data_IF_793077944851
#
_entry.id   IF_793077944851
#
_cell.length_a   1.000
_cell.length_b   1.000
_cell.length_c   1.000
_cell.angle_alpha   90.00
_cell.angle_beta   90.00
_cell.angle_gamma   90.00
#
_symmetry.space_group_name_H-M   'P 1'
#
loop_
_entity.id
_entity.type
_entity.pdbx_description
1 polymer ?
#
# COMPACT_ATOMS: atom_id res chain seq x y z
N UNK A 1 0.11 -18.02 33.95
CA UNK A 1 0.17 -16.44 33.68
C UNK A 1 -0.89 -15.77 33.54
N UNK A 2 -2.54 -16.36 33.16
CA UNK A 2 -3.87 -15.22 33.02
C UNK A 2 -3.93 -14.97 34.74
N UNK A 3 -3.92 -16.24 35.52
CA UNK A 3 -4.55 -15.88 37.16
C UNK A 3 -3.19 -15.03 38.01
N UNK A 4 -2.13 -15.07 37.28
CA UNK A 4 -0.87 -13.84 37.81
C UNK A 4 -1.22 -12.84 37.32
N UNK A 5 -1.82 -12.28 36.38
CA UNK A 5 -2.10 -11.06 35.07
C UNK A 5 -3.52 -10.24 36.02
N UNK A 6 -4.15 -11.20 36.18
CA UNK A 6 -5.30 -10.83 36.62
C UNK A 6 -5.23 -10.47 38.64
N UNK A 7 -4.55 -11.32 39.31
CA UNK A 7 -3.73 -10.85 40.94
C UNK A 7 -3.04 -9.20 40.39
N UNK A 8 -2.32 -9.26 39.57
CA UNK A 8 -1.72 -7.89 39.23
C UNK A 8 -2.70 -6.96 39.09
N UNK A 9 -3.33 -6.82 37.93
CA UNK A 9 -4.28 -5.72 37.88
C UNK A 9 -5.22 -5.52 39.11
N UNK A 10 -5.77 -6.76 39.88
CA UNK A 10 -6.38 -6.35 41.35
C UNK A 10 -5.42 -5.57 42.24
N UNK A 11 -4.21 -6.07 42.34
CA UNK A 11 -3.62 -5.33 43.51
C UNK A 11 -3.42 -3.78 43.21
N UNK A 12 -3.58 -3.44 41.82
CA UNK A 12 -3.71 -2.03 41.74
C UNK A 12 -5.60 -1.41 41.53
N UNK A 13 -5.85 -2.26 41.75
CA UNK A 13 -7.72 -1.98 42.00
C UNK A 13 -8.41 -2.07 40.50
N UNK A 14 -8.04 -2.35 39.68
CA UNK A 14 -8.44 -2.93 38.36
C UNK A 14 -9.21 -4.47 38.88
N UNK A 15 -10.22 -4.18 38.53
CA UNK A 15 -11.12 -5.73 38.49
C UNK A 15 -11.64 -5.85 36.81
N UNK A 16 -11.24 -6.92 35.92
CA UNK A 16 -11.45 -6.97 34.55
C UNK A 16 -12.69 -7.77 34.53
N UNK A 17 -13.50 -7.19 33.86
CA UNK A 17 -15.00 -7.51 33.67
C UNK A 17 -15.03 -8.75 32.19
N UNK A 18 -13.64 -8.72 31.23
CA UNK A 18 -13.78 -9.69 30.63
C UNK A 18 -12.32 -10.38 30.19
N UNK A 19 -12.06 -11.15 29.73
CA UNK A 19 -10.82 -12.24 29.87
C UNK A 19 -10.72 -12.53 27.99
N UNK A 20 -9.97 -11.88 27.37
CA UNK A 20 -9.88 -12.64 26.25
C UNK A 20 -8.19 -13.32 26.07
N UNK A 21 -8.41 -14.93 26.39
CA UNK A 21 -7.68 -15.70 26.33
C UNK A 21 -6.84 -16.26 25.40
N UNK A 22 -5.52 -15.28 25.12
CA UNK A 22 -4.94 -15.91 23.34
C UNK A 22 -4.71 -17.27 23.49
N UNK A 23 -4.49 -17.72 22.79
CA UNK A 23 -3.98 -19.40 22.27
C UNK A 23 -3.71 -19.65 21.10
N UNK A 24 -3.06 -20.42 20.79
CA UNK A 24 -2.94 -21.71 19.26
C UNK A 24 -4.08 -22.33 18.95
N UNK A 25 -4.86 -22.48 20.24
CA UNK A 25 -5.73 -23.76 19.89
C UNK A 25 -6.98 -23.33 20.97
N UNK A 26 -8.80 -23.66 20.31
CA UNK A 26 -9.54 -23.33 21.27
C UNK A 26 -9.10 -23.75 22.55
N UNK A 27 -9.56 -23.09 24.13
CA UNK A 27 -9.26 -23.71 25.05
C UNK A 27 -10.82 -24.60 25.36
N UNK A 28 -10.62 -25.58 26.37
CA UNK A 28 -11.47 -26.37 26.95
C UNK A 28 -12.34 -25.94 27.51
N UNK A 29 -13.61 -26.11 27.71
CA UNK A 29 -14.65 -25.90 28.24
C UNK A 29 -14.06 -25.84 30.12
N UNK A 30 -13.43 -27.15 30.43
CA UNK A 30 -13.14 -27.23 31.39
C UNK A 30 -12.24 -25.67 32.06
N UNK A 31 -10.93 -25.89 31.44
CA UNK A 31 -10.02 -24.58 31.36
C UNK A 31 -10.52 -23.22 31.70
N UNK A 32 -11.70 -22.90 30.60
CA UNK A 32 -11.95 -21.35 31.09
C UNK A 32 -13.05 -21.38 31.85
N UNK A 33 -13.95 -22.62 32.83
CA UNK A 33 -14.38 -22.51 33.93
C UNK A 33 -12.97 -22.20 35.37
N UNK A 34 -12.23 -22.88 34.79
CA UNK A 34 -11.39 -23.09 35.50
C UNK A 34 -10.75 -21.10 36.01
N UNK A 35 -10.32 -21.17 35.03
CA UNK A 35 -9.51 -19.70 34.62
C UNK A 35 -10.98 -18.42 35.59
N UNK A 36 -12.28 -18.59 34.88
CA UNK A 36 -13.68 -18.00 35.35
C UNK A 36 -13.57 -18.09 37.14
N UNK A 37 -13.54 -19.09 38.03
CA UNK A 37 -13.45 -19.19 39.09
C UNK A 37 -12.33 -18.37 39.75
N UNK A 38 -11.53 -19.10 39.40
CA UNK A 38 -10.02 -18.40 39.49
C UNK A 38 -9.33 -16.64 39.62
N UNK A 39 -10.61 -16.25 38.71
CA UNK A 39 -9.93 -14.40 38.60
C UNK A 39 -11.67 -14.32 39.06
N UNK A 40 -12.48 -14.71 39.14
CA UNK A 40 -13.62 -14.02 39.35
C UNK A 40 -14.67 -13.34 38.66
N UNK A 41 -13.89 -13.62 36.83
CA UNK A 41 -14.61 -13.35 36.03
C UNK A 41 -16.12 -14.08 35.56
N UNK A 42 -17.29 -13.83 35.07
CA UNK A 42 -17.95 -14.60 34.40
C UNK A 42 -17.35 -15.86 33.59
N UNK A 43 -17.81 -17.27 33.81
CA UNK A 43 -17.82 -18.00 32.22
C UNK A 43 -17.57 -17.43 30.82
N UNK A 44 -19.11 -16.62 30.99
CA UNK A 44 -19.46 -16.30 29.68
C UNK A 44 -18.37 -15.03 29.39
N UNK A 45 -17.76 -14.49 30.05
CA UNK A 45 -16.99 -13.73 29.72
C UNK A 45 -15.51 -13.59 29.79
N UNK A 46 -14.75 -15.01 29.70
CA UNK A 46 -14.22 -15.79 29.29
C UNK A 46 -13.70 -16.12 27.96
N UNK A 47 -13.21 -15.11 27.23
CA UNK A 47 -13.15 -15.81 25.61
C UNK A 47 -12.29 -16.03 25.22
N UNK A 48 -12.41 -16.97 24.20
CA UNK A 48 -10.82 -17.23 23.15
C UNK A 48 -10.48 -16.30 22.17
N UNK A 49 -9.49 -16.23 22.52
CA UNK A 49 -8.63 -15.64 21.74
C UNK A 49 -8.06 -15.96 20.54
N UNK A 50 -8.02 -17.22 19.73
CA UNK A 50 -7.22 -18.05 19.27
C UNK A 50 -6.34 -17.30 17.92
N UNK A 51 -5.34 -17.71 17.52
CA UNK A 51 -4.69 -17.70 16.01
C UNK A 51 -5.67 -18.09 15.31
N UNK A 52 -5.91 -17.44 14.75
CA UNK A 52 -6.79 -17.09 13.20
C UNK A 52 -5.94 -16.97 11.95
N UNK A 53 -6.10 -18.12 10.80
CA UNK A 53 -5.60 -17.83 9.44
C UNK A 53 -5.86 -16.94 8.92
N UNK A 54 -7.11 -16.28 9.02
CA UNK A 54 -7.62 -15.01 8.35
C UNK A 54 -7.98 -14.04 10.14
N UNK A 55 -7.13 -12.77 9.59
CA UNK A 55 -7.72 -11.55 10.75
C UNK A 55 -9.04 -11.14 10.66
N UNK A 56 -9.61 -11.48 9.52
CA UNK A 56 -11.06 -10.93 9.27
C UNK A 56 -12.21 -12.03 9.81
N UNK A 57 -11.63 -12.89 10.27
CA UNK A 57 -12.29 -14.10 10.94
C UNK A 57 -12.70 -13.58 12.20
N UNK A 58 -11.53 -12.51 13.22
CA UNK A 58 -11.78 -12.12 14.70
C UNK A 58 -12.79 -12.11 14.58
N UNK A 59 -13.35 -10.86 13.52
CA UNK A 59 -15.31 -10.00 14.41
C UNK A 59 -15.96 -11.38 14.14
N UNK A 60 -16.17 -12.41 13.13
CA UNK A 60 -16.89 -13.19 13.64
C UNK A 60 -16.65 -14.27 15.13
N UNK A 61 -15.75 -14.43 14.84
CA UNK A 61 -15.24 -15.31 16.06
C UNK A 61 -15.65 -14.50 17.74
N UNK A 62 -15.07 -13.70 17.61
CA UNK A 62 -15.39 -12.77 18.66
C UNK A 62 -17.36 -12.78 19.16
N UNK A 63 -17.67 -12.28 18.11
CA UNK A 63 -19.26 -12.30 17.94
C UNK A 63 -19.75 -13.56 17.95
N UNK A 64 -19.33 -14.52 17.94
CA UNK A 64 -19.95 -15.68 18.12
C UNK A 64 -19.82 -16.44 19.50
N UNK A 65 -18.80 -15.97 20.15
CA UNK A 65 -18.78 -15.65 21.79
C UNK A 65 -19.84 -14.80 22.96
N UNK A 66 -20.12 -14.31 22.14
CA UNK A 66 -20.88 -13.32 23.00
C UNK A 66 -20.43 -11.71 23.25
N UNK A 67 -18.87 -11.90 22.89
CA UNK A 67 -18.28 -10.52 23.39
C UNK A 67 -19.26 -9.22 23.61
N UNK A 68 -19.34 -9.28 22.15
CA UNK A 68 -20.35 -7.45 21.97
C UNK A 68 -21.40 -7.64 22.55
N UNK A 69 -22.04 -8.36 22.92
CA UNK A 69 -23.17 -8.45 23.95
C UNK A 69 -22.41 -8.53 25.47
N UNK A 70 -21.75 -8.64 26.03
CA UNK A 70 -21.31 -8.43 27.30
C UNK A 70 -20.93 -7.40 27.63
N UNK A 71 -20.37 -6.36 26.32
CA UNK A 71 -20.01 -5.35 26.51
C UNK A 71 -21.52 -3.87 26.49
N UNK A 72 -22.37 -4.47 25.03
CA UNK A 72 -23.20 -3.65 25.64
C UNK A 72 -24.16 -4.11 26.62
N UNK A 73 -24.31 -4.98 27.26
CA UNK A 73 -25.08 -5.30 28.19
C UNK A 73 -24.44 -4.26 29.82
N UNK A 74 -23.12 -4.82 29.63
CA UNK A 74 -22.15 -4.04 31.29
C UNK A 74 -22.58 -2.70 30.67
N UNK A 75 -22.22 -2.11 29.73
CA UNK A 75 -22.41 -0.70 29.32
C UNK A 75 -23.77 0.04 29.58
N UNK A 76 -24.47 -0.72 29.47
CA UNK A 76 -26.26 -0.50 29.69
C UNK A 76 -26.71 0.34 28.07
N UNK A 77 -26.37 -0.02 26.91
CA UNK A 77 -26.56 0.25 25.60
C UNK A 77 -27.65 -0.16 24.98
N UNK A 78 -29.01 0.21 26.09
CA UNK A 78 -30.21 -0.55 25.86
C UNK A 78 -30.37 -0.07 24.44
N UNK A 79 -29.87 0.71 23.54
CA UNK A 79 -30.61 1.03 21.85
C UNK A 79 -29.37 0.69 20.84
N UNK A 80 -29.19 -0.67 21.28
CA UNK A 80 -27.70 -0.92 20.90
C UNK A 80 -28.48 -1.94 19.59
N UNK A 81 -28.32 -1.96 18.04
CA UNK A 81 -28.46 -2.82 17.16
C UNK A 81 -27.77 -4.39 17.25
N UNK A 82 -28.68 -5.24 16.81
CA UNK A 82 -28.02 -6.39 16.70
C UNK A 82 -26.60 -6.23 15.76
N UNK A 83 -25.79 -6.77 15.89
CA UNK A 83 -24.38 -6.63 14.83
C UNK A 83 -24.95 -7.48 13.53
N UNK A 84 -24.68 -6.43 12.54
CA UNK A 84 -24.46 -6.93 10.81
C UNK A 84 -23.06 -7.31 10.85
N UNK A 85 -22.94 -8.97 10.18
CA UNK A 85 -21.48 -8.63 9.82
C UNK A 85 -21.32 -9.17 8.81
N UNK A 86 -22.49 -9.01 7.70
CA UNK A 86 -22.94 -9.66 6.35
C UNK A 86 -21.42 -9.00 5.77
N UNK A 87 -20.87 -7.63 5.85
CA UNK A 87 -19.90 -7.26 5.15
C UNK A 87 -18.26 -7.99 5.79
N UNK A 88 -18.21 -7.94 6.85
CA UNK A 88 -17.30 -9.54 7.52
C UNK A 88 -17.37 -10.86 6.74
N UNK A 89 -18.21 -11.24 6.70
CA UNK A 89 -19.07 -12.92 6.17
C UNK A 89 -18.39 -12.71 4.45
N UNK A 90 -18.82 -10.99 3.94
CA UNK A 90 -18.22 -11.14 2.15
C UNK A 90 -16.83 -11.35 2.13
N UNK A 91 -16.13 -10.58 3.04
CA UNK A 91 -14.66 -10.35 2.86
C UNK A 91 -14.33 -11.91 3.38
N UNK A 92 -14.32 -12.60 4.44
CA UNK A 92 -13.85 -13.69 4.46
C UNK A 92 -14.06 -15.03 3.47
N UNK A 93 -15.05 -14.67 2.50
CA UNK A 93 -15.96 -15.31 1.93
C UNK A 93 -14.85 -15.60 0.53
N UNK A 94 -14.72 -14.08 0.41
CA UNK A 94 -14.01 -13.47 -0.81
C UNK A 94 -12.77 -14.16 -1.09
N UNK A 95 -11.77 -14.15 0.29
CA UNK A 95 -10.57 -14.67 0.81
C UNK A 95 -10.37 -16.09 0.21
N UNK A 96 -11.32 -16.83 1.06
CA UNK A 96 -11.48 -18.46 1.38
C UNK A 96 -11.62 -18.76 -0.10
N UNK A 97 -12.22 -18.19 -0.83
CA UNK A 97 -12.99 -18.58 -2.04
C UNK A 97 -12.57 -18.32 -3.29
N UNK A 98 -11.34 -17.50 -3.85
CA UNK A 98 -11.14 -16.96 -4.84
C UNK A 98 -11.22 -18.21 -6.46
N UNK A 99 -11.45 -17.24 -7.19
CA UNK A 99 -11.90 -17.57 -8.74
C UNK A 99 -10.53 -17.43 -9.92
N UNK A 100 -9.75 -16.52 -9.30
CA UNK A 100 -8.27 -16.31 -10.37
C UNK A 100 -7.38 -16.03 -8.99
N UNK A 101 -5.81 -16.09 -9.44
CA UNK A 101 -4.82 -15.79 -9.07
C UNK A 101 -4.23 -15.10 -9.56
N UNK A 102 -3.42 -14.04 -8.58
CA UNK A 102 -2.19 -13.12 -9.99
C UNK A 102 -0.89 -12.71 -8.77
N UNK A 103 -0.02 -13.05 -9.22
CA UNK A 103 1.53 -12.37 -8.72
C UNK A 103 1.75 -11.18 -8.98
N UNK A 104 2.27 -10.28 -7.68
CA UNK A 104 2.72 -9.24 -8.11
C UNK A 104 4.05 -9.02 -7.53
N UNK A 105 4.79 -8.31 -8.37
CA UNK A 105 5.92 -8.14 -7.53
C UNK A 105 6.44 -7.07 -6.84
N UNK A 106 6.84 -6.65 -5.50
CA UNK A 106 7.04 -5.91 -4.66
C UNK A 106 7.82 -5.69 -4.73
N UNK A 107 9.04 -4.78 -5.39
CA UNK A 107 10.36 -3.76 -5.00
C UNK A 107 10.61 -3.09 -4.24
N UNK A 108 11.31 -3.48 -2.98
CA UNK A 108 11.49 -3.11 -1.88
C UNK A 108 12.85 -2.88 -1.00
N UNK A 109 13.12 -1.78 -0.07
CA UNK A 109 14.47 -2.16 0.01
C UNK A 109 14.93 -3.07 1.53
N UNK A 110 13.61 -3.27 1.93
CA UNK A 110 13.81 -4.38 3.10
C UNK A 110 12.73 -5.50 3.00
N UNK A 111 13.20 -6.30 2.52
CA UNK A 111 11.87 -7.41 2.56
C UNK A 111 12.06 -8.56 3.50
N UNK A 112 13.07 -8.46 4.11
CA UNK A 112 13.10 -9.35 5.67
C UNK A 112 11.67 -8.85 6.84
N UNK A 113 11.90 -7.50 6.60
CA UNK A 113 10.78 -6.99 7.63
C UNK A 113 9.41 -6.57 6.74
N UNK A 114 8.59 -7.87 6.27
CA UNK A 114 7.33 -7.26 5.57
C UNK A 114 6.57 -6.59 6.60
N UNK A 115 6.99 -6.28 8.59
CA UNK A 115 5.83 -5.29 8.86
C UNK A 115 5.70 -3.93 8.21
N UNK A 116 7.24 -3.71 7.86
CA UNK A 116 7.46 -1.93 7.18
C UNK A 116 6.37 -1.77 6.35
N UNK A 117 5.44 -2.90 5.21
CA UNK A 117 5.10 -2.80 3.96
C UNK A 117 3.45 -3.68 4.60
N UNK A 118 3.45 -3.52 6.03
CA UNK A 118 1.76 -4.04 6.45
C UNK A 118 0.97 -3.62 5.58
N UNK A 119 0.38 -2.73 5.60
CA UNK A 119 -0.53 -1.55 4.66
C UNK A 119 -0.52 -1.49 3.57
N UNK A 120 0.34 -1.98 2.52
CA UNK A 120 0.47 -1.87 1.27
C UNK A 120 0.37 -3.51 1.11
N UNK A 121 0.72 -4.61 1.90
CA UNK A 121 0.40 -5.82 1.57
C UNK A 121 -0.91 -6.40 1.63
N UNK A 122 -1.31 -5.53 2.83
CA UNK A 122 -3.14 -5.93 3.11
C UNK A 122 -3.84 -4.89 1.69
N UNK A 123 -3.59 -4.05 1.53
CA UNK A 123 -4.33 -3.24 -0.07
C UNK A 123 -3.98 -3.69 -0.56
N UNK A 124 -3.00 -4.49 -1.08
CA UNK A 124 -3.02 -5.28 -2.61
C UNK A 124 -3.58 -6.43 -2.07
N UNK A 125 -4.23 -6.95 -1.34
CA UNK A 125 -4.85 -8.41 -0.68
C UNK A 125 -6.50 -7.96 -0.62
N UNK A 126 -6.60 -6.46 -0.12
CA UNK A 126 -7.82 -5.86 -0.82
C UNK A 126 -8.28 -5.99 -2.03
N UNK A 127 -7.40 -5.20 -3.17
CA UNK A 127 -7.73 -4.88 -4.42
C UNK A 127 -7.90 -5.90 -5.26
N UNK A 128 -7.91 -7.46 -4.35
CA UNK A 128 -8.39 -8.65 -5.05
C UNK A 128 -9.60 -9.36 -4.91
N UNK A 129 -10.32 -8.73 -3.62
CA UNK A 129 -11.81 -9.25 -2.98
C UNK A 129 -12.87 -8.74 -3.91
N UNK A 130 -12.72 -7.50 -4.14
CA UNK A 130 -14.38 -7.92 -5.27
C UNK A 130 -14.07 -8.32 -6.68
N UNK A 131 -13.25 -8.84 -7.07
CA UNK A 131 -13.14 -9.83 -8.25
C UNK A 131 -12.72 -11.23 -7.62
N UNK A 132 -12.34 -11.84 -6.19
CA UNK A 132 -12.31 -12.78 -5.51
C UNK A 132 -11.19 -13.59 -6.26
N UNK A 133 -10.34 -12.76 -6.68
CA UNK A 133 -8.28 -12.84 -7.01
C UNK A 133 -7.89 -12.70 -5.88
N UNK A 134 -7.15 -14.19 -5.81
CA UNK A 134 -6.25 -14.18 -4.50
C UNK A 134 -4.78 -13.35 -5.04
N UNK A 135 -4.31 -12.81 -4.40
CA UNK A 135 -3.10 -11.93 -4.87
C UNK A 135 -1.61 -12.59 -3.72
N UNK A 136 -1.05 -12.88 -5.01
CA UNK A 136 0.43 -13.73 -4.68
C UNK A 136 1.43 -12.39 -4.11
N UNK A 137 1.95 -12.32 -3.57
CA UNK A 137 2.90 -11.21 -3.49
C UNK A 137 4.41 -12.19 -3.75
N UNK A 138 5.24 -11.19 -4.27
CA UNK A 138 6.60 -11.79 -4.40
C UNK A 138 7.11 -10.74 -3.94
N UNK A 139 8.29 -11.39 -3.03
CA UNK A 139 9.53 -9.71 -2.75
C UNK A 139 10.46 -9.92 -3.31
N UNK A 140 10.70 -8.87 -3.94
CA UNK A 140 12.29 -8.85 -4.76
C UNK A 140 13.08 -7.50 -4.16
N UNK A 141 14.17 -7.76 -3.53
CA UNK A 141 14.97 -6.55 -2.98
C UNK A 141 15.70 -6.01 -4.20
N UNK A 142 15.54 -4.40 -4.05
CA UNK A 142 16.01 -3.22 -5.17
C UNK A 142 17.21 -3.90 -5.16
N UNK A 143 18.35 -3.80 -4.23
CA UNK A 143 19.33 -4.12 -4.23
C UNK A 143 20.14 -5.09 -5.20
N UNK A 144 19.40 -6.13 -5.17
CA UNK A 144 19.23 -7.87 -5.76
C UNK A 144 19.17 -7.57 -7.23
N UNK A 145 18.24 -6.55 -7.89
CA UNK A 145 17.90 -5.69 -9.28
C UNK A 145 18.58 -5.22 -9.89
N UNK A 146 20.23 -4.69 -8.69
CA UNK A 146 21.46 -3.73 -9.23
C UNK A 146 22.26 -4.89 -9.72
N UNK A 147 22.72 -6.05 -8.98
CA UNK A 147 23.69 -6.85 -8.97
C UNK A 147 23.19 -8.11 -9.59
N UNK A 148 21.99 -8.31 -9.85
CA UNK A 148 21.64 -9.76 -10.57
C UNK A 148 20.78 -9.20 -11.83
N UNK A 149 20.82 -8.17 -11.98
CA UNK A 149 19.75 -7.89 -13.20
C UNK A 149 17.88 -8.29 -12.86
N UNK A 150 17.37 -7.89 -13.66
CA UNK A 150 15.66 -7.80 -13.61
C UNK A 150 15.04 -9.44 -13.79
N UNK A 151 15.80 -10.30 -13.63
CA UNK A 151 15.36 -11.84 -13.65
C UNK A 151 14.56 -12.06 -12.80
N UNK A 152 14.59 -11.24 -11.90
CA UNK A 152 13.24 -11.68 -10.50
C UNK A 152 12.31 -11.09 -10.98
N UNK A 153 12.10 -10.41 -11.53
CA UNK A 153 10.86 -9.79 -12.23
C UNK A 153 9.89 -10.19 -13.40
N UNK A 154 10.56 -11.52 -13.74
CA UNK A 154 10.22 -12.57 -15.23
C UNK A 154 9.01 -13.25 -14.49
N UNK A 155 7.80 -13.23 -15.43
CA UNK A 155 6.65 -13.88 -14.75
C UNK A 155 5.98 -13.15 -13.90
N UNK A 156 6.06 -11.65 -12.98
CA UNK A 156 5.16 -11.47 -12.22
C UNK A 156 4.05 -10.76 -13.55
N UNK A 157 3.03 -10.65 -12.80
CA UNK A 157 1.45 -10.22 -13.24
C UNK A 157 1.70 -8.72 -13.48
N UNK A 158 1.80 -8.04 -12.06
CA UNK A 158 2.17 -7.05 -12.20
C UNK A 158 3.67 -6.84 -11.33
N UNK A 159 3.59 -5.23 -11.11
CA UNK A 159 4.91 -4.80 -10.54
C UNK A 159 4.54 -3.48 -9.55
N UNK A 160 4.81 -3.44 -8.59
CA UNK A 160 4.77 -2.48 -7.54
C UNK A 160 5.99 -1.84 -6.97
N UNK A 161 6.18 -0.54 -6.46
CA UNK A 161 7.49 -0.08 -6.08
C UNK A 161 6.69 1.03 -5.17
N UNK A 162 6.60 0.13 -4.06
CA UNK A 162 6.54 1.06 -2.60
C UNK A 162 6.91 2.48 -2.35
N UNK A 163 6.74 3.29 -1.23
CA UNK A 163 7.60 4.05 -0.92
C UNK A 163 9.05 3.41 -0.26
N UNK A 164 9.55 4.61 -0.27
CA UNK A 164 11.25 4.34 0.66
C UNK A 164 12.01 5.97 0.90
N UNK A 165 13.38 5.74 0.96
CA UNK A 165 13.99 6.50 1.06
C UNK A 165 15.46 6.41 1.32
N UNK A 166 16.43 7.19 0.48
CA UNK A 166 17.51 7.16 0.30
C UNK A 166 18.33 6.68 -0.46
N UNK A 167 19.56 6.55 -1.09
CA UNK A 167 20.11 5.98 -2.36
C UNK A 167 19.76 4.49 -2.87
N UNK A 168 20.42 3.81 -1.65
CA UNK A 168 20.15 2.16 -1.47
C UNK A 168 19.29 1.75 -2.51
N UNK A 169 19.60 1.03 -3.42
CA UNK A 169 18.43 0.13 -4.04
C UNK A 169 18.03 0.91 -4.93
N UNK A 170 18.24 2.22 -5.18
CA UNK A 170 17.24 2.98 -5.82
C UNK A 170 17.22 2.37 -7.36
N UNK A 171 18.29 2.60 -8.13
CA UNK A 171 18.81 2.38 -9.72
C UNK A 171 18.16 0.34 -10.05
N UNK A 172 18.16 -0.09 -8.69
CA UNK A 172 16.96 -1.62 -8.75
C UNK A 172 15.97 -1.40 -9.16
N UNK A 173 15.18 -0.20 -8.39
CA UNK A 173 13.73 0.49 -8.71
C UNK A 173 13.22 0.82 -10.34
N UNK A 174 14.27 1.84 -10.15
CA UNK A 174 14.55 2.24 -11.34
C UNK A 174 14.65 1.82 -13.31
N UNK A 175 15.52 0.06 -12.69
CA UNK A 175 15.41 -0.72 -13.52
C UNK A 175 14.23 -1.31 -13.55
N UNK A 176 13.02 -1.72 -12.35
CA UNK A 176 11.66 -2.22 -12.39
C UNK A 176 11.30 -1.81 -13.24
N UNK A 177 11.20 -0.40 -13.37
CA UNK A 177 10.17 0.87 -13.86
C UNK A 177 10.36 0.18 -15.38
N UNK A 178 11.54 0.42 -15.97
CA UNK A 178 12.30 0.28 -17.17
C UNK A 178 11.40 -1.11 -17.77
N UNK A 179 12.10 -2.11 -16.74
CA UNK A 179 11.41 -3.21 -16.87
C UNK A 179 9.92 -3.14 -17.26
N UNK A 180 9.36 -3.24 -16.49
CA UNK A 180 7.54 -2.74 -16.47
C UNK A 180 6.82 -1.76 -17.93
N UNK A 181 7.46 -0.60 -18.15
CA UNK A 181 7.51 -0.04 -19.40
C UNK A 181 7.58 -0.41 -20.27
N UNK A 182 8.41 -1.36 -20.75
CA UNK A 182 9.16 -1.71 -22.02
C UNK A 182 8.76 -3.40 -22.23
N UNK A 183 8.14 -4.16 -20.87
CA UNK A 183 7.54 -5.44 -21.54
C UNK A 183 6.02 -5.41 -21.27
N UNK A 184 5.26 -3.96 -21.12
CA UNK A 184 4.14 -3.21 -21.34
C UNK A 184 3.58 -4.93 -19.50
N UNK A 185 4.09 -4.83 -18.33
CA UNK A 185 3.47 -5.20 -17.10
C UNK A 185 3.36 -4.15 -16.70
N UNK A 186 2.01 -4.18 -15.80
CA UNK A 186 0.75 -2.94 -15.06
C UNK A 186 2.09 -2.71 -13.95
N UNK A 187 2.50 -1.25 -13.84
CA UNK A 187 3.48 -1.00 -13.10
C UNK A 187 2.30 -0.04 -11.39
N UNK A 188 2.63 0.01 -10.56
CA UNK A 188 2.17 1.07 -9.32
C UNK A 188 3.07 1.27 -8.81
N UNK A 189 3.52 2.65 -8.79
CA UNK A 189 4.37 3.67 -8.32
C UNK A 189 3.80 4.33 -6.92
N UNK A 190 4.50 4.22 -5.88
CA UNK A 190 3.67 4.90 -4.13
C UNK A 190 4.96 5.51 -3.76
N UNK A 191 4.96 6.89 -3.79
CA UNK A 191 5.86 7.95 -3.42
C UNK A 191 6.88 7.92 -4.25
N UNK A 192 7.80 7.16 -3.54
CA UNK A 192 9.30 6.81 -3.97
C UNK A 192 9.34 6.05 -4.97
N UNK A 193 8.42 5.04 -5.54
CA UNK A 193 8.04 4.49 -6.70
C UNK A 193 7.67 5.51 -8.07
N UNK A 194 6.84 6.56 -7.72
CA UNK A 194 6.94 7.96 -8.57
C UNK A 194 8.50 8.55 -8.79
N UNK A 195 8.54 8.87 -8.52
CA UNK A 195 10.30 9.36 -8.32
C UNK A 195 11.16 8.43 -9.40
N UNK A 196 10.92 7.31 -8.64
CA UNK A 196 11.92 6.17 -9.69
C UNK A 196 11.35 6.35 -11.33
N UNK A 197 10.10 6.14 -11.02
CA UNK A 197 9.52 6.37 -13.24
C UNK A 197 9.76 7.36 -13.35
N UNK A 198 9.59 8.45 -12.68
CA UNK A 198 10.05 9.93 -13.47
C UNK A 198 11.59 10.27 -13.76
N UNK A 199 12.50 9.22 -12.75
CA UNK A 199 13.93 9.07 -13.08
C UNK A 199 14.05 8.31 -14.41
N UNK A 200 13.52 7.41 -14.26
CA UNK A 200 13.69 6.33 -15.33
C UNK A 200 12.72 6.91 -16.91
N UNK A 201 11.87 7.61 -16.76
CA UNK A 201 11.46 7.98 -18.16
C UNK A 201 12.47 9.25 -18.26
N UNK A 202 12.58 10.32 -17.46
CA UNK A 202 13.62 11.36 -18.01
C UNK A 202 15.20 10.72 -18.39
N UNK A 203 15.98 9.50 -17.94
CA UNK A 203 16.80 8.89 -18.22
C UNK A 203 16.88 8.30 -19.42
N UNK A 204 15.65 7.23 -20.08
CA UNK A 204 15.42 6.34 -21.06
C UNK A 204 14.54 6.78 -22.40
N UNK A 205 13.38 7.73 -21.79
CA UNK A 205 12.79 8.52 -22.81
C UNK A 205 12.92 9.78 -23.49
N UNK A 206 13.89 10.79 -22.79
CA UNK A 206 13.68 11.86 -22.97
C UNK A 206 15.36 11.83 -22.87
N UNK A 207 16.30 10.86 -22.80
CA UNK A 207 17.85 11.08 -22.68
C UNK A 207 18.81 11.97 -21.48
N UNK A 208 17.71 12.54 -20.61
CA UNK A 208 19.06 13.08 -19.68
C UNK A 208 19.36 11.80 -18.77
N UNK A 209 20.57 11.65 -19.22
CA UNK A 209 21.25 10.19 -18.98
C UNK A 209 21.85 10.22 -17.39
N UNK A 210 22.16 11.54 -16.63
CA UNK A 210 22.43 12.06 -15.17
C UNK A 210 21.47 12.09 -14.29
N UNK A 211 20.21 11.88 -14.92
CA UNK A 211 18.59 12.53 -14.44
C UNK A 211 18.68 11.67 -12.91
N UNK A 212 18.46 12.66 -11.53
CA UNK A 212 18.03 11.69 -10.34
C UNK A 212 17.30 12.95 -9.56
N UNK A 213 17.24 12.22 -8.35
CA UNK A 213 16.72 13.20 -6.86
C UNK A 213 17.92 13.73 -6.32
N UNK A 214 17.38 14.73 -6.01
CA UNK A 214 18.42 15.56 -5.11
C UNK A 214 18.56 14.32 -3.85
N UNK A 215 17.77 13.22 -3.04
CA UNK A 215 18.03 12.90 -2.31
C UNK A 215 19.33 11.75 -2.21
N UNK A 216 19.12 10.90 -3.72
CA UNK A 216 20.03 10.43 -4.08
C UNK A 216 21.46 10.98 -4.58
N UNK A 217 21.33 12.05 -5.57
CA UNK A 217 22.80 12.40 -5.89
C UNK A 217 22.55 14.52 -6.00
N UNK A 218 23.05 15.05 -5.12
CA UNK A 218 22.90 16.30 -5.06
C UNK A 218 23.46 17.15 -5.91
N UNK A 219 24.96 16.14 -6.39
CA UNK A 219 25.64 17.03 -8.19
C UNK A 219 24.95 16.78 -9.40
N UNK A 220 24.07 15.65 -9.55
CA UNK A 220 22.76 15.67 -10.63
C UNK A 220 22.74 17.03 -11.30
N UNK A 221 23.86 17.14 -12.59
CA UNK A 221 23.22 18.28 -13.01
C UNK A 221 21.51 18.02 -14.30
N UNK A 222 21.44 17.11 -13.92
CA UNK A 222 19.86 16.93 -13.75
C UNK A 222 18.80 16.32 -12.63
N UNK A 223 18.12 17.58 -11.99
CA UNK A 223 17.59 17.18 -10.64
C UNK A 223 15.97 17.40 -10.81
N UNK A 224 15.11 16.01 -11.90
CA UNK A 224 13.91 16.09 -11.84
C UNK A 224 12.86 15.90 -11.00
N UNK A 225 13.56 15.20 -9.53
CA UNK A 225 13.02 15.45 -7.99
C UNK A 225 14.23 16.14 -6.91
N UNK A 226 13.33 16.92 -6.31
CA UNK A 226 13.78 17.64 -5.30
C UNK A 226 13.36 18.37 -4.36
N UNK A 227 13.56 18.96 -3.58
CA UNK A 227 13.38 19.76 -2.44
C UNK A 227 12.11 20.54 -2.84
N UNK A 228 11.22 21.00 -2.43
CA UNK A 228 10.53 21.94 -2.42
C UNK A 228 11.01 23.49 -2.31
N UNK A 229 12.07 23.73 -1.30
CA UNK A 229 12.95 24.87 -1.20
C UNK A 229 13.65 25.12 -2.08
N UNK A 230 13.99 24.01 -2.77
CA UNK A 230 15.37 23.82 -3.50
C UNK A 230 14.97 25.04 -5.10
N UNK A 231 13.27 24.96 -5.17
CA UNK A 231 12.90 25.96 -6.28
C UNK A 231 12.68 27.05 -5.97
N UNK A 232 12.76 27.47 -4.89
CA UNK A 232 12.49 29.46 -4.25
C UNK A 232 13.18 29.84 -4.91
N UNK A 233 13.47 30.92 -6.00
CA UNK A 233 13.69 32.10 -6.11
C UNK A 233 13.30 31.94 -7.82
N UNK A 234 12.19 33.32 -7.33
CA UNK A 234 12.10 33.89 -9.16
C UNK A 234 13.44 34.67 -9.23
N UNK A 235 14.01 34.95 -8.54
CA UNK A 235 15.08 36.17 -8.47
C UNK A 235 16.80 35.17 -8.81
N UNK A 236 16.76 33.72 -9.27
CA UNK A 236 18.08 33.07 -9.00
C UNK A 236 18.55 32.96 -7.97
N UNK A 237 18.50 33.12 -6.75
CA UNK A 237 19.00 33.15 -5.14
C UNK A 237 18.58 31.55 -5.02
N UNK A 238 19.47 30.92 -4.90
CA UNK A 238 19.56 29.27 -4.12
C UNK A 238 19.02 29.99 -2.77
N UNK A 239 17.83 29.68 -1.86
CA UNK A 239 18.23 29.45 -0.34
C UNK A 239 18.68 28.03 0.04
N UNK A 240 20.04 27.82 -0.11
CA UNK A 240 20.58 26.53 0.65
C UNK A 240 20.15 26.60 2.22
N UNK A 241 18.88 25.81 2.51
CA UNK A 241 18.81 25.59 3.60
C UNK A 241 19.06 24.17 3.98
N UNK A 242 20.26 23.39 4.60
CA UNK A 242 20.62 22.65 4.61
C UNK A 242 19.61 21.75 6.13
N UNK A 243 20.10 20.42 5.70
CA UNK A 243 19.25 19.38 7.04
C UNK A 243 19.07 19.85 7.89
N UNK A 244 19.59 20.68 8.77
CA UNK A 244 19.70 21.20 10.17
C UNK A 244 18.44 22.35 9.91
N UNK A 245 17.83 23.06 8.86
CA UNK A 245 17.03 23.67 8.89
C UNK A 245 15.19 23.45 8.84
N UNK A 246 14.74 23.48 10.12
CA UNK A 246 13.38 23.13 10.79
C UNK A 246 12.70 22.20 10.00
N UNK A 247 13.31 20.93 10.45
CA UNK A 247 12.33 19.52 10.24
C UNK A 247 10.79 19.80 10.30
N UNK A 248 10.09 20.75 10.32
CA UNK A 248 8.86 20.87 10.35
C UNK A 248 8.48 21.73 9.22
N UNK A 249 9.30 22.28 7.99
CA UNK A 249 9.06 23.04 7.18
C UNK A 249 8.85 22.70 5.93
N UNK A 250 9.40 21.27 5.41
CA UNK A 250 9.18 20.87 4.19
C UNK A 250 8.34 19.55 3.87
N UNK A 251 8.03 18.52 4.97
CA UNK A 251 7.67 17.54 5.06
C UNK A 251 5.99 17.52 4.55
N UNK A 252 5.25 17.12 3.45
CA UNK A 252 4.18 16.87 3.48
C UNK A 252 3.50 15.65 4.34
N UNK A 253 2.48 16.26 4.97
CA UNK A 253 1.76 14.98 5.87
C UNK A 253 0.24 15.41 6.24
N UNK A 254 -0.30 14.27 5.72
CA UNK A 254 -1.69 14.04 6.41
C UNK A 254 -2.42 13.86 5.09
N UNK A 255 -3.66 14.14 5.00
CA UNK A 255 -4.92 14.10 4.19
C UNK A 255 -4.49 15.39 2.84
N UNK A 256 -4.53 15.40 1.86
CA UNK A 256 -4.42 16.52 0.86
C UNK A 256 -5.14 16.41 -0.15
N UNK A 257 -5.78 17.64 -0.64
CA UNK A 257 -6.72 17.18 -1.91
C UNK A 257 -5.80 17.15 -3.33
N UNK A 258 -6.20 16.15 -4.13
CA UNK A 258 -5.67 16.51 -5.43
C UNK A 258 -6.49 16.44 -6.58
N UNK A 259 -6.40 17.30 -7.57
CA UNK A 259 -7.25 17.28 -8.91
C UNK A 259 -7.00 16.76 -9.73
N UNK A 260 -7.54 15.96 -10.26
CA UNK A 260 -7.32 14.88 -11.89
C UNK A 260 -7.86 15.26 -12.83
N UNK A 261 -6.84 15.07 -13.40
CA UNK A 261 -6.90 15.42 -15.08
C UNK A 261 -8.46 15.07 -15.97
N UNK A 262 -8.99 15.94 -16.64
CA UNK A 262 -9.91 15.44 -17.06
C UNK A 262 -9.55 14.02 -18.29
N UNK A 263 -9.74 12.88 -18.42
CA UNK A 263 -9.53 11.97 -19.28
C UNK A 263 -8.52 11.16 -18.94
N UNK A 264 -7.98 11.28 -17.64
CA UNK A 264 -6.88 10.59 -17.03
C UNK A 264 -7.44 9.57 -16.86
N UNK A 265 -6.64 8.16 -16.56
CA UNK A 265 -7.00 6.53 -16.10
C UNK A 265 -7.67 6.76 -15.03
N UNK A 266 -6.47 7.37 -14.10
CA UNK A 266 -6.69 7.55 -12.80
C UNK A 266 -8.32 8.37 -12.29
N UNK A 267 -8.24 9.40 -12.85
CA UNK A 267 -9.91 9.90 -13.03
C UNK A 267 -11.01 9.24 -13.00
N UNK A 268 -10.90 8.57 -14.23
CA UNK A 268 -12.18 7.21 -14.27
C UNK A 268 -11.88 6.45 -13.19
N UNK A 269 -10.99 5.75 -12.46
CA UNK A 269 -11.02 5.00 -11.65
C UNK A 269 -11.49 5.88 -9.92
N UNK A 270 -11.25 6.58 -9.59
CA UNK A 270 -11.70 7.39 -8.65
C UNK A 270 -13.45 7.21 -8.98
N UNK A 271 -13.52 7.96 -10.17
CA UNK A 271 -15.20 8.43 -10.56
C UNK A 271 -14.92 10.33 -10.35
N UNK A 272 -13.91 11.03 -9.81
CA UNK A 272 -14.18 11.95 -9.40
C UNK A 272 -12.80 12.96 -10.00
N UNK A 273 -13.40 14.14 -9.59
CA UNK A 273 -12.24 15.29 -10.32
C UNK A 273 -11.34 15.95 -9.08
N UNK A 274 -11.88 15.75 -7.79
CA UNK A 274 -10.70 16.09 -7.01
C UNK A 274 -11.09 14.64 -5.70
N UNK A 275 -9.69 14.21 -4.97
CA UNK A 275 -9.33 13.12 -4.29
C UNK A 275 -8.64 13.93 -3.23
N UNK A 276 -8.71 13.00 -2.19
CA UNK A 276 -8.24 13.20 -0.71
C UNK A 276 -7.29 12.48 -0.76
N UNK A 277 -5.92 12.43 -0.41
CA UNK A 277 -5.00 11.16 -0.04
C UNK A 277 -4.18 11.31 0.56
N UNK A 278 -3.09 10.51 1.48
CA UNK A 278 -2.15 11.14 2.57
C UNK A 278 -1.23 10.94 2.32
N UNK A 279 -0.47 11.58 2.49
CA UNK A 279 1.09 12.33 2.06
C UNK A 279 2.01 11.85 3.02
N UNK A 280 3.46 11.98 3.01
CA UNK A 280 4.35 11.44 4.11
C UNK A 280 5.62 11.63 2.88
N UNK A 281 6.07 12.73 2.95
CA UNK A 281 7.15 13.15 1.53
C UNK A 281 7.84 14.72 1.63
N UNK A 282 8.90 14.85 1.22
CA UNK A 282 9.46 15.93 0.98
C UNK A 282 9.81 16.80 -0.21
N UNK A 283 10.70 15.55 -1.02
CA UNK A 283 11.06 15.63 -2.30
C UNK A 283 9.37 15.41 -3.48
N UNK A 284 9.90 16.67 -4.21
CA UNK A 284 8.86 16.57 -5.24
C UNK A 284 9.61 16.22 -6.76
N UNK A 285 8.53 16.40 -7.82
CA UNK A 285 8.96 16.46 -9.05
C UNK A 285 9.56 17.87 -9.42
N UNK A 286 10.50 18.37 -10.12
CA UNK A 286 10.85 19.41 -10.76
C UNK A 286 10.40 20.27 -11.47
N UNK A 287 9.22 21.23 -11.47
CA UNK A 287 8.34 21.54 -12.87
C UNK A 287 9.10 22.26 -13.87
N UNK A 288 10.38 22.38 -14.08
CA UNK A 288 11.26 23.05 -15.18
C UNK A 288 11.40 22.05 -15.94
N UNK A 289 11.21 20.36 -15.40
CA UNK A 289 11.25 19.79 -16.61
C UNK A 289 9.69 19.27 -17.06
N UNK A 290 8.98 20.17 -16.42
CA UNK A 290 7.64 19.03 -16.23
C UNK A 290 7.07 19.50 -18.17
N UNK A 291 7.52 20.37 -19.01
CA UNK A 291 7.30 20.51 -20.17
C UNK A 291 7.83 19.49 -21.21
N UNK A 292 8.89 19.27 -21.01
CA UNK A 292 9.92 18.56 -21.87
C UNK A 292 9.25 17.15 -21.38
N UNK A 293 9.24 16.65 -20.63
CA UNK A 293 8.54 15.13 -19.89
C UNK A 293 7.12 15.02 -20.22
N UNK A 294 6.28 15.52 -20.73
CA UNK A 294 5.08 16.28 -20.97
C UNK A 294 5.14 15.89 -22.68
N UNK A 295 5.84 16.50 -23.51
CA UNK A 295 6.10 16.56 -24.95
C UNK A 295 6.96 15.06 -25.01
N UNK A 296 7.23 14.36 -24.32
CA UNK A 296 7.96 13.38 -24.23
C UNK A 296 7.17 11.90 -24.03
N UNK A 297 5.85 12.19 -23.65
CA UNK A 297 4.29 11.61 -23.82
C UNK A 297 4.20 11.32 -22.04
N UNK A 298 4.53 11.16 -21.12
CA UNK A 298 4.65 11.64 -19.98
C UNK A 298 3.03 12.34 -19.53
N UNK A 299 1.91 11.98 -19.14
CA UNK A 299 1.00 12.66 -18.50
C UNK A 299 1.11 12.87 -17.00
N UNK A 300 0.77 13.72 -16.84
CA UNK A 300 0.70 14.78 -15.36
C UNK A 300 -0.56 14.84 -15.02
N UNK A 301 -0.86 13.35 -14.68
CA UNK A 301 -2.68 12.97 -14.34
C UNK A 301 -3.43 13.78 -13.04
N UNK A 302 -2.27 13.94 -11.99
CA UNK A 302 -2.71 14.59 -10.47
C UNK A 302 -2.14 15.22 -10.20
N UNK A 303 -2.61 16.37 -9.53
CA UNK A 303 -1.64 17.74 -9.37
C UNK A 303 -2.66 18.78 -8.03
N UNK A 304 -1.67 18.99 -7.05
CA UNK A 304 -2.23 19.79 -5.54
C UNK A 304 -2.71 20.83 -6.58
N UNK A 305 -4.29 21.46 -5.36
CA UNK A 305 -5.16 22.43 -5.68
C UNK A 305 -4.78 23.53 -6.58
N UNK A 306 -3.76 24.26 -6.08
CA UNK A 306 -2.86 25.05 -6.44
C UNK A 306 -2.03 25.00 -7.96
N UNK A 307 -1.89 23.82 -8.44
CA UNK A 307 -1.46 23.20 -9.75
C UNK A 307 0.17 23.30 -9.72
N UNK A 308 0.74 23.55 -8.44
CA UNK A 308 2.63 23.59 -8.32
C UNK A 308 2.69 22.19 -8.21
N UNK A 309 1.98 21.15 -7.55
CA UNK A 309 2.54 20.27 -7.08
C UNK A 309 2.44 19.01 -7.77
N UNK A 310 3.31 18.01 -8.64
CA UNK A 310 2.33 17.06 -9.42
C UNK A 310 1.95 16.11 -8.02
N UNK A 311 1.29 15.43 -8.33
CA UNK A 311 0.99 14.34 -7.45
C UNK A 311 0.65 12.58 -8.33
N UNK A 312 -0.02 12.55 -9.14
CA UNK A 312 -0.06 11.58 -10.14
C UNK A 312 0.62 12.00 -11.81
N UNK A 313 1.26 10.39 -12.02
CA UNK A 313 1.96 10.84 -13.54
C UNK A 313 1.46 9.05 -14.17
N UNK A 314 1.25 9.00 -15.96
CA UNK A 314 0.96 8.44 -16.06
C UNK A 314 1.41 8.30 -17.56
N UNK A 315 1.55 7.17 -18.11
CA UNK A 315 2.34 6.85 -19.35
C UNK A 315 0.94 6.22 -20.13
N UNK A 316 0.32 6.91 -20.68
CA UNK A 316 -0.86 6.63 -21.87
C UNK A 316 -0.73 5.90 -22.47
N UNK A 317 0.05 5.33 -22.97
CA UNK A 317 0.73 4.00 -24.37
C UNK A 317 0.82 3.11 -23.52
N UNK A 318 0.92 2.62 -22.49
CA UNK A 318 1.23 1.37 -21.67
C UNK A 318 -0.22 1.14 -21.23
N UNK A 319 -0.28 -0.15 -21.19
CA UNK A 319 -1.43 -0.75 -20.80
C UNK A 319 -1.98 -0.68 -19.64
N UNK A 320 -1.25 -0.64 -18.52
CA UNK A 320 -1.62 0.15 -17.10
C UNK A 320 -0.40 0.57 -16.26
N UNK A 321 0.09 2.02 -16.18
CA UNK A 321 1.00 2.60 -15.83
C UNK A 321 0.91 3.77 -14.81
N UNK A 322 0.62 3.72 -13.37
CA UNK A 322 0.26 4.74 -12.90
C UNK A 322 1.25 5.00 -11.84
N UNK A 323 1.72 6.39 -11.10
CA UNK A 323 2.63 6.25 -10.25
C UNK A 323 2.09 7.54 -9.44
N UNK A 324 1.84 7.61 -8.07
CA UNK A 324 1.14 8.63 -7.44
C UNK A 324 2.27 9.00 -6.17
N UNK A 325 2.62 10.22 -5.27
CA UNK A 325 3.18 10.59 -4.59
C UNK A 325 2.65 10.09 -3.65
N UNK A 326 1.32 10.63 -3.38
CA UNK A 326 0.70 10.19 -2.02
C UNK A 326 1.00 8.37 -1.77
N UNK A 327 -0.04 8.09 -0.68
CA UNK A 327 -0.02 7.04 -0.18
C UNK A 327 -1.29 6.02 0.14
N UNK A 328 -2.20 5.99 -1.25
CA UNK A 328 -3.23 5.36 -1.09
C UNK A 328 -3.57 3.64 0.08
N UNK A 329 -2.46 3.16 0.31
CA UNK A 329 -2.72 2.39 0.99
C UNK A 329 -3.18 2.35 2.54
N UNK A 330 -2.48 3.62 2.86
CA UNK A 330 -3.68 4.13 4.50
C UNK A 330 -4.97 4.20 4.38
N UNK A 331 -5.68 4.13 2.73
CA UNK A 331 -7.03 4.41 3.18
C UNK A 331 -7.65 3.26 2.23
N UNK A 332 -6.83 1.95 2.25
CA UNK A 332 -7.37 1.07 1.50
C UNK A 332 -7.61 0.11 2.86
N UNK A 333 -8.95 -0.44 2.87
CA UNK A 333 -10.35 -1.22 3.68
C UNK A 333 -10.17 -2.44 3.11
N UNK A 334 -10.66 -3.93 3.75
CA UNK A 334 -10.90 -4.89 3.24
C UNK A 334 -12.63 -4.78 2.73
N UNK A 335 -12.94 -3.96 3.64
CA UNK A 335 -14.88 -3.39 3.15
C UNK A 335 -14.69 -2.59 1.98
N UNK A 336 -13.95 -1.43 1.87
CA UNK A 336 -14.12 -0.53 1.02
C UNK A 336 -12.66 -0.60 0.47
N UNK A 337 -12.27 -1.36 -0.74
CA UNK A 337 -10.91 -1.78 -1.11
C UNK A 337 -10.69 -0.38 -1.77
N UNK A 338 -9.32 0.12 -1.61
CA UNK A 338 -8.91 1.25 -2.33
C UNK A 338 -9.17 0.72 -3.85
N UNK A 339 -9.77 2.23 -4.62
CA UNK A 339 -10.27 1.47 -6.40
C UNK A 339 -8.35 1.78 -6.78
N UNK A 340 -7.44 2.55 -6.93
CA UNK A 340 -6.81 1.99 -7.36
C UNK A 340 -5.90 0.80 -7.16
N UNK A 341 -5.96 0.14 -6.28
CA UNK A 341 -5.48 -1.11 -5.76
C UNK A 341 -6.47 -2.09 -6.67
N UNK A 342 -7.36 -2.28 -6.56
CA UNK A 342 -8.75 -2.73 -7.46
C UNK A 342 -8.43 -2.72 -8.75
N UNK A 343 -8.45 -1.38 -9.77
CA UNK A 343 -8.22 -1.19 -10.78
C UNK A 343 -6.18 -1.82 -11.08
N UNK A 344 -5.62 -1.86 -10.45
CA UNK A 344 -4.43 -2.63 -10.32
C UNK A 344 -4.27 -4.35 -10.73
N UNK A 345 -5.21 -4.91 -9.70
CA UNK A 345 -4.89 -6.08 -10.30
C UNK A 345 -6.31 -6.64 -11.02
N UNK A 346 -7.06 -5.94 -11.38
CA UNK A 346 -7.78 -6.16 -12.42
C UNK A 346 -6.84 -6.24 -13.66
N UNK A 347 -5.83 -5.02 -13.70
CA UNK A 347 -4.91 -4.84 -15.16
C UNK A 347 -3.47 -5.79 -14.86
N UNK A 348 -3.30 -6.12 -13.75
CA UNK A 348 -2.30 -7.58 -13.46
C UNK A 348 -3.18 -9.39 -14.20
N UNK A 349 -4.37 -9.14 -13.41
CA UNK A 349 -5.43 -10.39 -14.12
C UNK A 349 -5.27 -10.50 -15.68
N UNK A 350 -5.35 -9.21 -16.53
CA UNK A 350 -5.65 -8.55 -18.03
C UNK A 350 -4.15 -9.50 -18.52
N UNK A 351 -3.27 -8.76 -17.94
CA UNK A 351 -1.82 -8.95 -18.25
C UNK A 351 -1.38 -10.79 -18.42
N UNK A 352 -2.00 -11.24 -17.11
CA UNK A 352 -1.61 -13.21 -16.83
C UNK A 352 -2.43 -13.70 -17.97
N UNK A 353 -3.58 -12.94 -18.81
CA UNK A 353 -4.34 -13.78 -19.58
C UNK A 353 -3.49 -13.27 -20.61
N UNK A 354 -3.46 -12.17 -21.49
CA UNK A 354 -2.78 -12.08 -22.23
C UNK A 354 -1.16 -12.83 -23.00
N UNK A 355 -0.89 -12.88 -21.63
CA UNK A 355 0.55 -13.20 -21.52
C UNK A 355 0.27 -15.27 -21.56
N UNK A 356 -0.24 -15.47 -20.98
CA UNK A 356 -0.57 -17.17 -21.41
C UNK A 356 -1.38 -17.32 -22.34
N UNK A 357 -2.08 -16.51 -23.10
CA UNK A 357 -2.52 -16.75 -24.58
C UNK A 357 -1.23 -16.84 -25.56
N UNK A 358 -0.49 -15.86 -25.03
CA UNK A 358 0.72 -16.01 -26.16
C UNK A 358 1.47 -16.99 -26.13
N UNK A 359 1.70 -17.61 -24.82
CA UNK A 359 2.65 -19.15 -24.89
C UNK A 359 1.56 -20.00 -25.23
N UNK A 360 0.39 -20.49 -25.46
CA UNK A 360 -0.56 -21.61 -25.68
C UNK A 360 -0.03 -21.02 -27.38
N UNK A 361 -0.33 -19.76 -27.66
CA UNK A 361 0.02 -19.77 -29.24
C UNK A 361 1.30 -20.31 -30.05
N UNK A 362 2.34 -20.09 -28.86
CA UNK A 362 3.70 -20.14 -29.26
C UNK A 362 3.48 -22.14 -29.57
N UNK A 363 3.39 -22.26 -28.47
CA UNK A 363 3.38 -24.01 -27.93
C UNK A 363 2.47 -24.64 -29.21
N UNK A 364 1.43 -24.60 -30.23
CA UNK A 364 0.50 -25.16 -30.65
C UNK A 364 1.93 -25.26 -32.30
N UNK A 365 2.79 -23.79 -32.26
CA UNK A 365 3.74 -23.88 -33.62
C UNK A 365 4.58 -24.76 -33.57
N UNK A 366 4.93 -25.18 -32.40
CA UNK A 366 6.11 -25.88 -32.28
C UNK A 366 5.63 -27.90 -32.67
#
# INVERSE_FOLDING_TARGET
PTQHSVKELRSIGIQPDVLLCRSEQPLPDSERRKIALFTNVPEHAVINAIDLDNIYKIPLWLHAQGLDRIVVEHLRLNQARKADLSDWEGVVDAMEHPDAEVTIAIVGKYIDHHDAYKSLSEALKHGGLPRRTRVKLRWVEAAALEADGVGALAGADGILVPGGFGDRGFEGKVSAVKFARENGVPYYGICYGMQAAVVEYARNVLGLAQANSTENDRDTPDPVIGLITEWRSLNGAVETRNEDSDLGGSMRLGAQDCRLKFGSRVREIYGAEVISERHRHRYEFNNQYRTRLKEAGLSFSGKSMDDLLVEVIEIPEHPWFIAAQFHPEFLSTPRDPHPLFVDFIRAALAHQVARRGVAQAKGVVS
#
